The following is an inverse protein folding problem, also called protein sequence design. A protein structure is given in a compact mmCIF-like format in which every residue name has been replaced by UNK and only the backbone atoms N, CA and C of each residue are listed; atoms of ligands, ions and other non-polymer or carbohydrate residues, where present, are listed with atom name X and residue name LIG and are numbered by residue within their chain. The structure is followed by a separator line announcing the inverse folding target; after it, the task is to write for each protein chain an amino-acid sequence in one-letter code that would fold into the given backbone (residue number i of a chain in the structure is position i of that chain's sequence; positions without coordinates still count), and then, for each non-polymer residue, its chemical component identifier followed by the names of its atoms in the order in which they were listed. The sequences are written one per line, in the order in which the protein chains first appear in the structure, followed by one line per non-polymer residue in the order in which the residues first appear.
data_IF_470194904322
#
_entry.id   IF_470194904322
#
_cell.length_a   1.000
_cell.length_b   1.000
_cell.length_c   1.000
_cell.angle_alpha   90.00
_cell.angle_beta   90.00
_cell.angle_gamma   90.00
#
_symmetry.space_group_name_H-M   'P 1'
#
loop_
_entity.id
_entity.type
_entity.pdbx_description
1 polymer ?
#
# COMPACT_ATOMS: atom_id res chain seq x y z
N UNK A 1 -7.45 7.81 -19.53
CA UNK A 1 -8.04 9.34 -19.68
C UNK A 1 -8.35 9.57 -18.52
N UNK A 2 -7.88 9.07 -16.84
CA UNK A 2 -8.32 9.80 -16.14
C UNK A 2 -6.91 9.37 -15.02
N UNK A 3 -5.93 9.57 -15.56
CA UNK A 3 -4.78 9.44 -14.71
C UNK A 3 -4.07 11.35 -14.55
N UNK A 4 -4.41 12.27 -14.97
CA UNK A 4 -3.92 13.44 -15.23
C UNK A 4 -3.67 14.23 -14.09
N UNK A 5 -4.68 14.09 -12.82
CA UNK A 5 -5.24 14.85 -11.85
C UNK A 5 -4.73 14.92 -10.28
N UNK A 6 -3.55 14.22 -10.03
CA UNK A 6 -2.83 14.31 -9.06
C UNK A 6 -1.73 14.76 -8.88
N UNK A 7 -1.31 15.40 -10.05
CA UNK A 7 0.00 15.85 -10.92
C UNK A 7 0.49 17.37 -10.68
N UNK A 8 0.21 18.01 -9.93
CA UNK A 8 0.19 19.68 -9.90
C UNK A 8 0.45 19.84 -8.39
N UNK A 9 1.46 20.02 -8.12
CA UNK A 9 2.37 19.81 -6.30
C UNK A 9 3.48 19.95 -6.48
N UNK A 10 4.56 19.07 -7.01
CA UNK A 10 5.66 18.98 -6.25
C UNK A 10 6.96 19.33 -7.70
N UNK A 11 7.07 19.68 -8.50
CA UNK A 11 8.33 20.16 -9.04
C UNK A 11 9.20 21.09 -9.07
N UNK A 12 10.48 20.99 -8.00
CA UNK A 12 11.56 21.62 -7.84
C UNK A 12 12.31 20.39 -6.32
N UNK A 13 12.60 19.36 -6.45
CA UNK A 13 14.05 19.15 -5.92
C UNK A 13 14.71 18.16 -6.76
N UNK A 14 15.18 18.14 -7.24
CA UNK A 14 17.08 17.15 -8.10
C UNK A 14 17.84 18.12 -7.12
N UNK A 15 18.36 17.64 -5.90
CA UNK A 15 19.05 17.53 -5.25
C UNK A 15 19.24 17.32 -4.13
N UNK A 16 20.46 16.37 -3.33
CA UNK A 16 20.65 16.04 -1.56
C UNK A 16 19.94 14.65 -1.73
N UNK A 17 21.08 13.60 -1.49
CA UNK A 17 21.37 12.66 -0.03
C UNK A 17 20.37 12.49 1.01
N UNK A 18 18.79 12.44 0.07
CA UNK A 18 17.90 11.98 0.98
C UNK A 18 18.08 10.56 1.09
N UNK A 19 17.64 9.63 2.08
CA UNK A 19 17.04 8.67 2.64
C UNK A 19 16.09 8.75 1.77
N UNK A 20 15.86 8.07 0.67
CA UNK A 20 14.50 7.78 0.19
C UNK A 20 13.49 6.90 1.13
N UNK A 21 12.67 7.53 1.01
CA UNK A 21 11.47 7.19 2.21
C UNK A 21 11.12 6.10 1.51
N UNK A 22 11.06 4.52 2.49
CA UNK A 22 10.47 3.97 1.81
C UNK A 22 9.05 3.76 1.52
N UNK A 23 8.15 2.77 0.81
CA UNK A 23 7.01 2.35 1.50
C UNK A 23 7.14 0.95 1.80
N UNK A 24 6.29 0.39 2.42
CA UNK A 24 6.40 -1.13 2.65
C UNK A 24 4.84 -1.71 2.12
N UNK A 25 5.03 -2.41 0.67
CA UNK A 25 3.88 -3.12 -0.31
C UNK A 25 3.67 -4.15 0.17
N UNK A 26 2.23 -4.70 0.10
CA UNK A 26 2.00 -6.04 0.07
C UNK A 26 1.83 -6.75 -1.05
N UNK A 27 2.68 -8.03 -1.64
CA UNK A 27 2.46 -8.88 -3.10
C UNK A 27 1.76 -9.94 -2.19
N UNK A 28 1.72 -10.68 -3.37
CA UNK A 28 0.65 -12.01 -3.42
C UNK A 28 -0.47 -11.94 -2.57
N UNK A 29 0.14 -13.36 -1.84
CA UNK A 29 -1.87 -13.63 -0.87
C UNK A 29 -1.57 -12.99 0.51
N UNK A 30 -1.21 -11.81 0.28
CA UNK A 30 -1.10 -10.99 1.39
C UNK A 30 0.01 -11.53 2.95
N UNK A 31 0.84 -12.48 2.67
CA UNK A 31 1.50 -12.72 3.59
C UNK A 31 3.31 -12.37 3.02
N UNK A 32 3.62 -11.93 2.14
CA UNK A 32 4.35 -11.12 1.76
C UNK A 32 5.26 -10.38 1.35
N UNK A 33 6.14 -9.45 1.58
CA UNK A 33 6.20 -7.78 1.56
C UNK A 33 7.22 -7.64 0.75
N UNK A 34 7.50 -6.26 0.25
CA UNK A 34 8.73 -5.89 -0.12
C UNK A 34 8.48 -4.09 -0.30
N UNK A 35 9.79 -3.48 0.29
CA UNK A 35 9.94 -2.29 0.84
C UNK A 35 10.25 -1.61 -0.87
N UNK A 36 9.68 -0.82 -1.46
CA UNK A 36 10.04 -0.33 -2.39
C UNK A 36 10.11 2.00 -2.20
N UNK A 37 10.80 2.38 -2.95
CA UNK A 37 10.38 3.86 -2.96
C UNK A 37 9.53 4.50 -2.95
N UNK A 38 8.97 5.34 -2.25
CA UNK A 38 8.00 6.47 -1.53
C UNK A 38 6.76 6.84 -2.87
N UNK A 39 8.00 6.77 -4.16
CA UNK A 39 7.50 7.68 -5.32
C UNK A 39 6.19 6.46 -6.20
N UNK A 40 6.36 4.91 -5.62
CA UNK A 40 5.61 4.40 -6.46
C UNK A 40 3.93 3.90 -5.49
N UNK A 41 3.13 3.46 -6.98
CA UNK A 41 1.77 3.37 -5.97
C UNK A 41 1.68 1.95 -6.24
N UNK A 42 0.56 1.28 -5.86
CA UNK A 42 0.10 -0.17 -6.28
C UNK A 42 -1.08 -0.65 -6.17
N UNK A 43 -1.49 -1.57 -7.36
CA UNK A 43 -3.00 -2.00 -7.42
C UNK A 43 -2.88 -3.81 -7.50
N UNK A 44 -3.87 -4.16 -7.41
CA UNK A 44 -4.07 -5.66 -7.65
C UNK A 44 -4.20 -5.92 -9.06
N UNK A 45 -3.85 -7.35 -9.49
CA UNK A 45 -3.67 -7.71 -10.92
C UNK A 45 -4.48 -9.11 -10.98
N UNK A 46 -5.40 -9.68 -10.28
CA UNK A 46 -5.95 -10.90 -9.74
C UNK A 46 -5.61 -10.80 -8.60
N UNK A 47 -5.47 -12.65 -8.23
CA UNK A 47 -5.22 -13.05 -7.04
C UNK A 47 -3.94 -12.97 -6.03
N UNK A 48 -3.62 -12.91 -6.70
CA UNK A 48 -1.41 -13.05 -6.70
C UNK A 48 -0.88 -12.43 -7.23
N UNK A 49 -1.01 -11.48 -7.93
CA UNK A 49 -0.26 -9.70 -8.73
C UNK A 49 -0.46 -8.68 -8.26
N UNK A 50 0.68 -8.44 -7.74
CA UNK A 50 0.18 -7.12 -7.74
C UNK A 50 1.21 -5.87 -8.78
N UNK A 51 0.93 -5.10 -8.81
CA UNK A 51 1.62 -3.83 -10.13
C UNK A 51 2.19 -2.84 -8.77
N UNK A 52 3.06 -2.28 -9.15
CA UNK A 52 3.67 -0.85 -8.96
C UNK A 52 3.89 -0.53 -9.79
N UNK A 53 3.85 1.14 -9.67
CA UNK A 53 3.88 1.61 -10.78
C UNK A 53 3.98 3.52 -10.54
N UNK A 54 4.10 5.05 -10.74
CA UNK A 54 4.62 5.95 -10.45
C UNK A 54 3.17 6.84 -10.65
N UNK A 55 2.98 6.51 -11.87
CA UNK A 55 1.59 7.56 -12.15
C UNK A 55 1.91 9.03 -12.37
N UNK A 56 3.19 8.96 -13.63
CA UNK A 56 3.32 9.89 -14.14
C UNK A 56 2.58 10.15 -15.43
N UNK A 57 2.75 9.22 -16.04
CA UNK A 57 2.71 9.00 -17.57
C UNK A 57 1.48 7.93 -17.89
N UNK A 58 0.68 7.99 -19.21
CA UNK A 58 -0.29 6.49 -19.39
C UNK A 58 0.61 5.85 -19.96
N UNK A 59 1.92 5.83 -19.90
CA UNK A 59 3.15 5.32 -21.35
C UNK A 59 4.12 4.50 -19.97
N UNK A 60 4.30 4.84 -18.94
CA UNK A 60 5.32 4.51 -17.92
C UNK A 60 5.56 2.97 -17.75
N UNK A 61 6.88 2.90 -17.52
CA UNK A 61 7.00 1.34 -16.74
C UNK A 61 6.31 0.88 -15.70
N UNK A 62 5.83 -0.24 -15.64
CA UNK A 62 5.11 -1.15 -14.94
C UNK A 62 6.16 -2.12 -14.35
N UNK A 63 6.12 -2.07 -12.90
CA UNK A 63 6.29 -3.45 -12.08
C UNK A 63 5.81 -4.22 -11.76
N UNK A 64 5.53 -5.44 -11.96
CA UNK A 64 4.62 -6.46 -11.70
C UNK A 64 5.12 -7.60 -10.62
N UNK A 65 4.73 -8.02 -9.60
CA UNK A 65 5.38 -8.64 -8.51
C UNK A 65 4.02 -10.14 -8.44
N UNK A 66 4.46 -10.61 -8.68
CA UNK A 66 3.57 -12.15 -8.66
C UNK A 66 4.14 -12.96 -7.62
N UNK A 67 3.63 -13.42 -6.56
CA UNK A 67 4.00 -14.56 -5.47
C UNK A 67 3.30 -16.09 -6.12
N UNK A 68 3.52 -16.85 -5.94
CA UNK A 68 3.68 -18.66 -6.54
C UNK A 68 4.10 -19.15 -5.18
N UNK A 69 3.51 -19.74 -4.04
CA UNK A 69 3.46 -20.90 -2.98
C UNK A 69 3.67 -21.95 -3.78
N UNK A 70 4.16 -22.71 -2.50
CA UNK A 70 4.26 -23.99 -2.97
C UNK A 70 4.34 -25.14 -1.93
N UNK A 71 3.45 -26.02 -1.61
CA UNK A 71 3.84 -27.15 -0.83
C UNK A 71 5.21 -27.71 -1.11
N UNK A 72 6.24 -28.19 -0.43
CA UNK A 72 7.77 -29.15 -0.72
C UNK A 72 6.94 -30.39 -0.49
N UNK A 73 7.14 -31.43 -1.87
CA UNK A 73 6.76 -32.92 -1.68
C UNK A 73 7.74 -33.95 -0.10
N UNK A 74 7.35 -35.05 0.12
CA UNK A 74 8.34 -35.49 1.19
C UNK A 74 9.84 -35.66 0.68
N UNK A 75 10.85 -35.56 1.50
CA UNK A 75 11.78 -35.59 1.20
C UNK A 75 12.89 -34.33 0.47
N UNK A 76 12.07 -33.60 0.09
CA UNK A 76 12.46 -32.75 -0.69
C UNK A 76 13.23 -31.74 -0.13
N UNK A 77 14.49 -31.13 -0.04
CA UNK A 77 15.07 -30.32 1.18
C UNK A 77 15.60 -29.33 0.20
N UNK A 78 15.82 -27.86 1.20
CA UNK A 78 15.66 -26.70 0.78
C UNK A 78 16.73 -26.70 0.05
N UNK A 79 17.91 -27.71 0.26
CA UNK A 79 18.94 -27.39 -0.79
C UNK A 79 19.08 -28.31 -1.89
N UNK A 80 17.87 -28.86 -2.06
CA UNK A 80 17.99 -29.74 -3.80
C UNK A 80 17.10 -28.38 -4.52
N UNK A 81 15.88 -27.82 -3.70
CA UNK A 81 14.92 -26.62 -4.27
C UNK A 81 16.38 -25.48 -4.56
N UNK A 82 17.09 -25.31 -4.17
CA UNK A 82 18.27 -24.16 -4.73
C UNK A 82 19.03 -24.43 -5.29
N UNK A 83 19.26 -25.70 -5.47
CA UNK A 83 20.13 -26.39 -6.72
C UNK A 83 19.42 -26.29 -7.85
N UNK A 84 18.32 -26.87 -8.18
CA UNK A 84 17.16 -26.64 -8.78
C UNK A 84 17.14 -25.39 -9.66
N UNK A 85 17.02 -24.29 -8.32
CA UNK A 85 16.85 -23.22 -8.85
C UNK A 85 17.89 -22.47 -9.37
N UNK A 86 19.08 -22.94 -9.00
CA UNK A 86 20.48 -22.53 -9.95
C UNK A 86 20.75 -23.17 -11.62
N UNK A 87 19.93 -24.37 -11.44
CA UNK A 87 20.20 -25.30 -13.07
C UNK A 87 19.37 -24.53 -13.89
N UNK A 88 17.97 -23.74 -13.30
CA UNK A 88 17.22 -22.75 -14.24
C UNK A 88 17.87 -21.75 -14.51
N UNK A 89 18.99 -21.27 -13.75
CA UNK A 89 19.33 -19.93 -14.04
C UNK A 89 20.63 -20.46 -15.34
N UNK A 90 21.09 -21.31 -15.20
CA UNK A 90 22.50 -21.67 -16.20
C UNK A 90 21.28 -21.94 -17.63
N UNK A 91 20.52 -22.61 -16.92
CA UNK A 91 19.83 -22.92 -18.68
C UNK A 91 19.35 -21.82 -19.60
N UNK A 92 19.17 -20.70 -18.40
CA UNK A 92 18.73 -18.80 -19.14
C UNK A 92 20.10 -18.38 -19.44
N UNK A 93 21.17 -18.91 -19.39
CA UNK A 93 22.67 -18.30 -19.19
C UNK A 93 22.35 -17.16 -18.79
N UNK A 94 22.20 -17.43 -17.38
CA UNK A 94 22.21 -16.39 -16.01
C UNK A 94 22.64 -17.05 -14.97
N UNK A 95 23.57 -16.05 -14.03
CA UNK A 95 23.47 -17.09 -12.50
C UNK A 95 23.00 -15.99 -11.55
N UNK A 96 22.82 -17.57 -10.79
CA UNK A 96 21.77 -16.67 -9.59
C UNK A 96 23.08 -16.14 -8.63
N UNK A 97 22.31 -14.94 -7.98
CA UNK A 97 22.45 -14.36 -6.93
C UNK A 97 22.11 -14.41 -5.59
N UNK A 98 22.86 -14.86 -4.66
CA UNK A 98 22.47 -15.34 -3.21
C UNK A 98 21.99 -13.75 -2.29
N UNK A 99 21.09 -13.33 -1.47
CA UNK A 99 21.24 -12.52 -0.47
C UNK A 99 20.22 -12.61 0.81
N UNK A 100 21.07 -13.15 2.07
CA UNK A 100 19.84 -13.33 2.96
C UNK A 100 18.52 -14.07 2.89
N UNK A 101 19.05 -15.31 2.63
CA UNK A 101 18.46 -16.28 2.14
C UNK A 101 17.08 -16.27 1.24
N UNK A 102 17.72 -15.59 0.12
CA UNK A 102 16.73 -15.54 -1.14
C UNK A 102 17.73 -15.94 -2.09
N UNK A 103 17.10 -16.16 -3.38
CA UNK A 103 18.00 -16.56 -4.37
C UNK A 103 17.35 -15.84 -5.79
N UNK A 104 18.13 -15.18 -6.50
CA UNK A 104 17.04 -14.54 -7.79
C UNK A 104 18.38 -14.80 -8.88
N UNK A 105 17.40 -14.59 -10.41
CA UNK A 105 18.32 -14.57 -11.27
C UNK A 105 17.36 -13.42 -12.16
N UNK A 106 18.01 -13.14 -13.18
CA UNK A 106 16.87 -12.26 -14.00
C UNK A 106 17.38 -12.40 -15.68
N UNK A 107 16.27 -12.13 -16.70
CA UNK A 107 16.38 -12.40 -18.24
C UNK A 107 15.40 -11.72 -18.95
N UNK A 108 16.11 -11.20 -20.21
CA UNK A 108 14.78 -10.90 -20.82
C UNK A 108 14.08 -11.57 -21.47
N UNK A 109 12.66 -11.44 -21.51
CA UNK A 109 11.68 -11.57 -22.39
C UNK A 109 11.51 -10.91 -23.82
N UNK A 110 12.03 -11.37 -25.17
CA UNK A 110 11.46 -10.75 -26.14
C UNK A 110 10.52 -11.20 -27.02
N UNK A 111 9.30 -12.23 -26.62
CA UNK A 111 8.65 -12.78 -27.14
C UNK A 111 7.28 -12.04 -27.77
N UNK A 112 7.24 -10.31 -27.28
CA UNK A 112 6.35 -9.29 -27.93
C UNK A 112 6.93 -8.65 -28.66
N UNK A 113 6.00 -7.95 -29.88
CA UNK A 113 6.44 -7.41 -30.91
C UNK A 113 6.21 -5.86 -30.92
N UNK A 114 5.39 -5.06 -29.59
CA UNK A 114 5.53 -4.05 -28.96
C UNK A 114 6.23 -3.70 -27.48
N UNK A 115 6.24 -4.72 -26.79
CA UNK A 115 6.62 -4.49 -25.57
C UNK A 115 8.00 -5.52 -24.89
N UNK A 116 8.94 -4.88 -24.16
CA UNK A 116 10.10 -5.18 -23.93
C UNK A 116 9.85 -5.98 -22.74
N UNK A 117 9.84 -6.61 -22.13
CA UNK A 117 9.81 -7.21 -20.29
C UNK A 117 11.57 -8.09 -20.17
N UNK A 118 11.32 -7.21 -18.69
CA UNK A 118 12.87 -7.76 -18.03
C UNK A 118 12.28 -8.45 -16.71
N UNK A 119 12.65 -10.22 -16.45
CA UNK A 119 12.03 -10.78 -15.61
C UNK A 119 12.99 -11.01 -14.49
N UNK A 120 12.77 -10.93 -13.59
CA UNK A 120 13.20 -11.92 -11.81
C UNK A 120 12.55 -12.95 -11.30
N UNK A 121 13.01 -13.57 -11.72
CA UNK A 121 12.70 -15.07 -10.66
C UNK A 121 13.38 -15.38 -9.84
N UNK A 122 12.67 -14.97 -8.48
CA UNK A 122 13.17 -15.10 -7.07
C UNK A 122 12.90 -15.99 -6.19
N UNK A 123 13.84 -16.94 -5.35
CA UNK A 123 13.32 -18.19 -4.08
C UNK A 123 13.41 -17.61 -3.20
N UNK A 124 12.33 -17.69 -2.24
CA UNK A 124 12.40 -16.75 -1.17
C UNK A 124 11.26 -17.72 -0.08
N UNK A 125 11.73 -18.49 0.53
CA UNK A 125 11.24 -19.62 1.48
C UNK A 125 10.65 -21.04 0.53
N UNK A 126 9.39 -20.85 0.75
CA UNK A 126 8.24 -21.64 -0.28
C UNK A 126 7.60 -20.92 -1.51
N UNK A 127 7.98 -19.93 -1.39
CA UNK A 127 7.20 -19.28 -2.40
C UNK A 127 8.33 -18.83 -4.00
N UNK A 128 7.90 -18.94 -5.00
CA UNK A 128 8.37 -18.49 -6.13
C UNK A 128 7.94 -17.03 -6.36
N UNK A 129 8.55 -15.88 -6.15
CA UNK A 129 8.15 -14.58 -6.33
C UNK A 129 8.42 -14.16 -7.94
N UNK A 130 8.22 -13.90 -9.02
CA UNK A 130 8.31 -13.08 -10.39
C UNK A 130 8.30 -11.71 -10.37
N UNK A 131 9.34 -11.11 -10.03
CA UNK A 131 8.93 -9.53 -10.14
C UNK A 131 9.22 -9.16 -11.89
N UNK A 132 8.74 -8.74 -12.67
CA UNK A 132 8.88 -7.84 -13.94
C UNK A 132 8.87 -6.65 -14.18
N UNK A 133 9.73 -6.43 -15.31
CA UNK A 133 9.67 -4.75 -15.74
C UNK A 133 8.76 -4.81 -17.43
N UNK A 134 7.48 -4.32 -17.53
CA UNK A 134 6.95 -3.72 -18.71
C UNK A 134 7.27 -2.65 -19.54
N UNK A 135 8.16 -2.18 -20.37
CA UNK A 135 7.85 -1.27 -21.00
C UNK A 135 7.54 -1.21 -22.36
N UNK A 136 7.60 0.23 -22.83
CA UNK A 136 7.67 0.05 -25.06
C UNK A 136 8.87 -0.76 -25.26
N UNK A 137 9.09 -0.96 -26.20
CA UNK A 137 10.36 -1.55 -26.58
C UNK A 137 11.45 -0.72 -26.50
N UNK A 138 10.71 0.26 -27.64
CA UNK A 138 11.58 1.77 -28.25
C UNK A 138 12.23 2.13 -26.45
N UNK A 139 11.76 1.91 -25.77
CA UNK A 139 12.86 2.57 -24.41
C UNK A 139 13.21 1.54 -23.82
N UNK A 140 13.45 0.47 -24.08
CA UNK A 140 14.55 -0.69 -23.78
C UNK A 140 15.51 0.14 -23.75
N UNK A 141 16.95 0.41 -22.63
CA UNK A 141 17.73 0.68 -22.69
C UNK A 141 18.12 1.90 -22.47
N UNK A 142 16.76 2.89 -22.17
CA UNK A 142 17.43 3.79 -21.87
C UNK A 142 17.44 4.26 -19.97
N UNK A 143 18.63 5.13 -19.63
CA UNK A 143 18.33 5.65 -18.53
C UNK A 143 17.54 5.51 -17.66
N UNK A 144 16.44 5.61 -17.92
CA UNK A 144 14.80 5.32 -17.36
C UNK A 144 14.91 3.83 -16.70
N UNK A 145 14.66 3.12 -18.19
CA UNK A 145 14.23 2.06 -17.44
C UNK A 145 15.44 1.19 -16.49
N UNK A 146 17.02 1.86 -17.08
CA UNK A 146 18.34 1.41 -15.74
C UNK A 146 17.73 1.84 -14.22
N UNK A 147 16.88 3.10 -13.73
CA UNK A 147 16.95 3.17 -12.81
C UNK A 147 15.78 2.29 -12.35
N UNK A 148 14.50 1.70 -13.39
CA UNK A 148 13.72 1.26 -12.57
C UNK A 148 14.30 -0.63 -12.27
N UNK A 149 15.20 -1.26 -13.36
CA UNK A 149 15.89 -2.13 -12.85
C UNK A 149 16.79 -2.44 -11.49
N UNK A 150 17.34 -1.02 -11.36
CA UNK A 150 18.42 -0.85 -10.00
C UNK A 150 17.07 -0.78 -8.91
N UNK A 151 16.06 -0.21 -8.76
CA UNK A 151 15.08 -0.16 -7.86
C UNK A 151 14.23 -1.30 -7.27
N UNK A 152 13.92 -2.39 -8.59
CA UNK A 152 13.57 -3.50 -8.83
C UNK A 152 14.32 -4.50 -7.74
N UNK A 153 15.94 -4.85 -8.45
CA UNK A 153 16.61 -5.47 -7.27
C UNK A 153 17.10 -4.69 -5.66
N UNK A 154 16.45 -3.75 -5.54
CA UNK A 154 16.51 -3.23 -3.85
C UNK A 154 15.33 -3.77 -3.41
N UNK A 155 14.45 -3.67 -4.07
CA UNK A 155 12.93 -4.35 -3.77
C UNK A 155 13.18 -5.71 -3.59
N UNK A 156 13.60 -6.37 -4.53
CA UNK A 156 14.00 -8.18 -4.36
C UNK A 156 14.42 -8.70 -3.31
N UNK A 157 15.88 -7.33 -2.61
CA UNK A 157 16.39 -7.54 -1.62
C UNK A 157 15.63 -7.50 -0.34
N UNK A 158 14.84 -6.58 -0.26
CA UNK A 158 13.75 -5.95 0.72
C UNK A 158 12.88 -6.95 0.84
N UNK A 159 12.71 -7.97 -0.35
CA UNK A 159 11.45 -9.25 -0.06
C UNK A 159 11.25 -9.33 1.42
N UNK A 160 10.26 -9.50 1.64
CA UNK A 160 10.12 -10.54 3.31
C UNK A 160 8.87 -10.75 3.74
N UNK A 161 8.79 -11.79 4.93
CA UNK A 161 7.13 -12.15 5.58
C UNK A 161 6.61 -10.41 6.35
N UNK A 162 5.54 -10.68 6.06
CA UNK A 162 4.87 -9.43 6.70
C UNK A 162 5.26 -10.13 8.31
N UNK A 163 5.12 -11.18 8.71
CA UNK A 163 5.31 -11.90 10.29
C UNK A 163 6.90 -11.34 10.64
N UNK A 164 7.32 -10.69 9.63
CA UNK A 164 8.69 -10.09 10.14
C UNK A 164 9.16 -8.42 10.72
N UNK A 165 7.60 -7.89 9.94
CA UNK A 165 7.22 -6.35 10.61
C UNK A 165 6.77 -6.22 12.45
N UNK A 166 7.77 -5.43 13.00
CA UNK A 166 7.59 -5.50 14.18
C UNK A 166 5.85 -5.00 14.09
N UNK A 167 6.02 -3.80 13.55
CA UNK A 167 4.38 -3.10 13.31
C UNK A 167 4.45 -3.21 11.69
N UNK A 168 2.88 -3.91 11.54
CA UNK A 168 2.46 -4.60 9.94
C UNK A 168 2.06 -3.51 9.76
N UNK A 169 2.30 -2.02 8.85
CA UNK A 169 1.93 -1.05 8.69
C UNK A 169 2.20 -1.17 7.07
N UNK A 170 1.18 -1.02 6.00
CA UNK A 170 1.35 -1.06 4.62
C UNK A 170 1.00 -0.35 3.94
N UNK A 171 1.76 0.10 2.76
CA UNK A 171 0.79 1.03 2.04
C UNK A 171 -0.21 0.84 1.65
N UNK A 172 -1.27 1.34 1.51
CA UNK A 172 -2.90 1.28 1.09
C UNK A 172 -2.43 0.64 -0.67
N UNK A 173 -2.99 0.00 -1.13
CA UNK A 173 -3.38 -0.71 -2.65
C UNK A 173 -4.37 0.68 -2.94
N UNK A 174 -4.27 1.14 -4.51
CA UNK A 174 -5.15 1.58 -5.52
C UNK A 174 -6.33 1.29 -4.84
N UNK A 175 -6.94 -0.04 -4.75
CA UNK A 175 -8.45 -0.57 -4.58
C UNK A 175 -8.66 -0.13 -3.28
N UNK A 176 -7.95 0.25 -2.24
CA UNK A 176 -8.82 0.57 -0.92
C UNK A 176 -8.30 2.07 -1.30
N UNK A 177 -8.17 2.79 -2.29
CA UNK A 177 -8.54 4.26 -2.31
C UNK A 177 -9.51 4.28 -2.66
N UNK A 178 -9.89 3.92 -3.72
CA UNK A 178 -10.87 3.85 -4.74
C UNK A 178 -12.12 3.17 -3.69
N UNK A 179 -12.08 2.13 -2.21
CA UNK A 179 -12.73 1.89 -1.79
C UNK A 179 -13.27 2.68 -0.84
N UNK A 180 -12.38 3.45 -0.49
CA UNK A 180 -12.87 4.94 0.49
C UNK A 180 -13.28 5.69 0.48
N UNK A 181 -12.87 6.25 -1.19
CA UNK A 181 -13.25 7.06 -1.94
C UNK A 181 -15.19 7.10 -2.16
N UNK A 182 -15.17 5.73 -3.03
CA UNK A 182 -16.35 5.21 -3.17
C UNK A 182 -17.71 5.15 -1.98
N UNK A 183 -16.94 4.67 -0.68
CA UNK A 183 -17.77 4.68 0.38
C UNK A 183 -18.29 5.76 0.87
N UNK A 184 -17.29 7.22 0.90
CA UNK A 184 -17.36 8.18 1.44
C UNK A 184 -18.73 8.89 0.47
N UNK A 185 -18.29 9.18 -0.86
CA UNK A 185 -19.03 9.63 -1.61
C UNK A 185 -20.79 8.84 -1.90
N UNK A 186 -20.92 7.77 -1.21
CA UNK A 186 -22.08 6.81 -1.72
C UNK A 186 -22.87 7.58 -0.18
N UNK A 187 -22.29 7.69 1.05
CA UNK A 187 -22.61 8.23 2.22
C UNK A 187 -23.02 9.51 2.00
N UNK A 188 -22.37 10.69 1.27
CA UNK A 188 -22.80 12.14 0.98
C UNK A 188 -23.61 12.34 0.40
N UNK A 189 -24.05 10.79 -1.30
CA UNK A 189 -24.84 11.04 -2.06
C UNK A 189 -24.44 12.13 -2.87
N UNK A 190 -23.16 12.17 -3.29
CA UNK A 190 -22.25 12.66 -4.65
C UNK A 190 -21.46 11.83 -5.38
N UNK A 191 -21.10 12.97 -6.26
CA UNK A 191 -20.40 11.75 -7.57
C UNK A 191 -19.03 11.59 -6.75
N UNK A 192 -17.62 10.65 -6.79
CA UNK A 192 -16.59 10.54 -6.20
C UNK A 192 -15.90 11.74 -6.89
N UNK A 193 -15.61 12.35 -8.10
CA UNK A 193 -15.13 13.62 -8.68
C UNK A 193 -15.10 14.92 -7.77
N UNK A 194 -16.40 14.96 -7.38
CA UNK A 194 -16.63 16.39 -5.90
C UNK A 194 -16.08 16.14 -4.89
N UNK A 195 -15.93 14.64 -4.42
CA UNK A 195 -15.60 14.33 -3.15
C UNK A 195 -14.58 15.34 -2.45
N UNK A 196 -13.10 15.93 -3.33
CA UNK A 196 -12.24 16.88 -2.75
C UNK A 196 -12.64 17.86 -2.78
N UNK A 197 -13.63 18.50 -3.29
CA UNK A 197 -14.48 20.30 -3.25
C UNK A 197 -15.29 19.64 -1.81
N UNK A 198 -15.65 18.46 -1.88
CA UNK A 198 -16.91 18.88 -0.41
C UNK A 198 -16.31 18.48 0.61
N UNK A 199 -14.76 17.92 0.60
CA UNK A 199 -13.91 18.22 1.63
C UNK A 199 -13.40 19.25 2.65
N UNK A 200 -12.78 20.32 1.21
CA UNK A 200 -12.25 21.22 0.89
C UNK A 200 -13.10 22.90 2.00
N UNK A 201 -14.41 22.19 1.34
CA UNK A 201 -15.74 23.33 1.48
C UNK A 201 -15.84 22.93 3.40
N UNK A 202 -15.21 22.62 4.05
CA UNK A 202 -15.93 21.51 5.24
C UNK A 202 -17.19 21.40 5.48
N UNK A 203 -18.34 21.22 4.36
CA UNK A 203 -19.44 20.51 4.24
C UNK A 203 -19.49 18.78 4.41
N UNK A 204 -18.48 18.30 4.07
CA UNK A 204 -18.47 16.76 4.95
C UNK A 204 -18.70 16.53 5.95
N UNK A 205 -17.90 17.35 6.93
CA UNK A 205 -18.15 17.05 8.51
C UNK A 205 -19.60 17.75 8.64
N UNK A 206 -19.78 18.49 8.29
CA UNK A 206 -21.60 19.07 8.36
C UNK A 206 -22.11 17.77 8.58
N UNK A 207 -22.29 17.14 7.19
CA UNK A 207 -23.28 16.50 6.57
C UNK A 207 -23.02 15.05 7.54
N UNK A 208 -21.78 14.24 7.55
CA UNK A 208 -22.01 13.49 8.77
C UNK A 208 -22.33 13.78 9.84
N UNK A 209 -22.20 14.76 10.55
CA UNK A 209 -22.58 15.10 12.08
C UNK A 209 -24.03 15.02 11.52
N UNK A 210 -24.61 15.86 11.00
CA UNK A 210 -26.37 15.83 10.56
C UNK A 210 -26.76 14.31 10.49
N UNK A 211 -25.91 13.27 9.89
CA UNK A 211 -26.20 11.64 9.63
C UNK A 211 -26.16 10.97 11.22
N UNK A 212 -25.33 11.09 11.53
CA UNK A 212 -25.00 10.79 12.89
C UNK A 212 -26.37 11.62 14.33
N UNK A 213 -26.99 12.48 13.88
CA UNK A 213 -27.76 12.89 14.87
C UNK A 213 -29.00 12.39 14.40
N UNK A 214 -29.61 12.54 12.79
CA UNK A 214 -30.56 11.77 13.10
C UNK A 214 -30.62 10.38 13.03
N UNK A 215 -29.70 9.67 13.16
CA UNK A 215 -29.63 8.07 13.08
C UNK A 215 -30.76 7.35 12.47
N UNK A 216 -31.12 7.64 11.51
CA UNK A 216 -31.84 7.02 10.37
C UNK A 216 -31.27 6.41 9.37
N UNK A 217 -30.45 5.26 10.50
CA UNK A 217 -29.33 3.95 9.47
C UNK A 217 -30.06 2.62 10.41
N UNK A 218 -30.49 1.71 9.83
CA UNK A 218 -30.67 0.41 10.68
C UNK A 218 -29.85 0.21 11.34
N UNK A 219 -29.75 -0.20 12.40
CA UNK A 219 -28.95 -1.05 13.09
C UNK A 219 -27.95 -2.05 12.86
N UNK A 220 -28.33 -2.80 11.93
CA UNK A 220 -27.97 -4.06 11.15
C UNK A 220 -27.59 -3.92 10.04
N UNK A 221 -27.40 -2.37 9.92
CA UNK A 221 -26.56 -1.98 8.49
C UNK A 221 -24.90 -2.11 8.88
N UNK A 222 -24.45 -2.54 9.05
CA UNK A 222 -22.56 -3.11 9.32
C UNK A 222 -22.11 -2.30 8.02
N UNK A 223 -22.80 -2.54 6.75
CA UNK A 223 -22.21 -1.86 5.55
C UNK A 223 -21.89 -0.03 5.72
N UNK A 224 -23.08 0.19 5.66
CA UNK A 224 -23.38 1.58 5.74
C UNK A 224 -22.43 2.39 7.08
N UNK A 225 -22.56 1.76 8.41
CA UNK A 225 -21.61 1.73 9.46
C UNK A 225 -20.12 1.84 9.54
N UNK A 226 -19.61 0.60 8.29
CA UNK A 226 -18.06 1.21 8.25
C UNK A 226 -18.01 1.97 6.92
N UNK A 227 -18.98 2.39 6.39
CA UNK A 227 -19.23 3.81 5.16
C UNK A 227 -18.85 5.35 6.29
N UNK A 228 -19.74 5.00 7.34
CA UNK A 228 -19.77 6.07 7.83
C UNK A 228 -18.31 6.46 8.62
N UNK A 229 -17.69 5.30 9.19
CA UNK A 229 -16.54 5.24 10.00
C UNK A 229 -15.44 5.70 8.99
N UNK A 230 -15.51 5.20 7.53
CA UNK A 230 -14.78 5.72 6.51
C UNK A 230 -14.66 7.57 6.47
N UNK A 231 -16.13 8.01 6.36
CA UNK A 231 -16.02 9.29 5.70
C UNK A 231 -15.69 9.73 7.00
N UNK A 232 -15.57 9.23 8.47
CA UNK A 232 -15.43 9.87 9.61
C UNK A 232 -13.65 10.20 9.38
N UNK A 233 -13.15 8.95 9.28
CA UNK A 233 -11.77 8.70 8.90
C UNK A 233 -11.25 9.79 7.84
N UNK A 234 -12.06 9.74 6.61
CA UNK A 234 -11.40 10.94 5.18
C UNK A 234 -11.56 12.45 6.50
N UNK A 235 -12.68 12.93 6.31
CA UNK A 235 -13.03 14.01 7.21
C UNK A 235 -11.47 14.11 8.48
N UNK A 236 -10.96 13.48 8.92
CA UNK A 236 -10.27 13.63 9.99
C UNK A 236 -9.00 13.99 8.93
N UNK A 237 -8.39 13.14 8.43
CA UNK A 237 -7.16 13.04 7.41
C UNK A 237 -7.25 14.77 6.69
N UNK A 238 -8.06 15.01 6.01
CA UNK A 238 -8.36 16.28 5.43
C UNK A 238 -8.07 17.62 6.60
N UNK A 239 -8.81 17.23 7.69
CA UNK A 239 -8.62 18.41 8.85
C UNK A 239 -7.29 18.36 9.56
N UNK A 240 -6.28 16.95 9.40
CA UNK A 240 -5.03 17.13 10.09
C UNK A 240 -4.44 16.35 8.97
N UNK A 241 -3.80 17.36 8.36
CA UNK A 241 -2.73 16.72 7.42
C UNK A 241 -1.19 15.72 7.61
N UNK A 242 -1.18 15.93 9.16
CA UNK A 242 -0.22 15.00 10.03
C UNK A 242 -0.82 13.63 9.80
N UNK A 243 -1.97 13.21 9.69
CA UNK A 243 -2.68 12.12 9.62
C UNK A 243 -2.75 11.41 8.13
N UNK A 244 -2.53 9.82 7.61
CA UNK A 244 -2.49 9.57 6.32
C UNK A 244 -3.21 8.26 6.49
N UNK A 245 -3.83 7.44 5.50
CA UNK A 245 -4.39 5.77 5.93
C UNK A 245 -3.07 4.92 5.45
N UNK A 246 -3.24 4.00 5.95
CA UNK A 246 -2.39 2.63 5.96
C UNK A 246 -2.90 1.90 5.85
N UNK A 247 -2.62 0.49 5.71
CA UNK A 247 -3.44 -0.86 6.11
C UNK A 247 -2.40 -1.61 7.19
N UNK A 248 -2.91 -2.14 8.30
CA UNK A 248 -2.97 -2.64 9.53
C UNK A 248 -3.43 -3.94 8.80
N UNK A 249 -2.05 -5.32 9.11
CA UNK A 249 -1.80 -6.46 8.30
C UNK A 249 -2.11 -7.37 9.40
N UNK A 250 -2.57 -7.54 10.63
CA UNK A 250 -2.02 -8.53 11.64
C UNK A 250 -3.29 -9.53 11.50
N UNK A 251 -3.42 -10.64 12.84
CA UNK A 251 -3.64 -12.20 12.79
C UNK A 251 -5.25 -11.89 13.32
N UNK A 252 -5.59 -10.45 12.76
CA UNK A 252 -7.27 -11.06 12.68
C UNK A 252 -7.97 -10.10 11.89
N UNK A 253 -6.53 -9.97 10.58
CA UNK A 253 -6.98 -9.97 9.25
C UNK A 253 -6.71 -8.07 9.04
N UNK A 254 -7.12 -7.82 7.59
CA UNK A 254 -6.39 -6.51 7.32
C UNK A 254 -7.49 -5.16 7.51
N UNK A 255 -7.26 -4.07 8.12
CA UNK A 255 -8.43 -3.18 8.52
C UNK A 255 -7.25 -1.64 8.26
N UNK A 256 -7.94 -1.12 7.73
CA UNK A 256 -7.60 0.40 7.14
C UNK A 256 -7.55 1.32 8.47
N UNK A 257 -6.71 1.63 9.03
CA UNK A 257 -6.33 2.87 9.71
C UNK A 257 -5.98 4.42 9.36
N UNK A 258 -5.77 5.21 10.43
CA UNK A 258 -4.79 6.33 10.20
C UNK A 258 -3.78 6.46 10.66
N UNK A 259 -2.53 6.74 10.31
CA UNK A 259 -1.31 6.26 11.14
C UNK A 259 -1.08 8.54 11.11
N UNK A 260 -0.51 8.57 12.61
CA UNK A 260 -0.15 9.76 12.72
C UNK A 260 1.41 10.18 12.29
N UNK A 261 2.10 10.56 11.43
CA UNK A 261 2.98 10.56 10.78
C UNK A 261 4.04 9.72 10.73
N UNK A 262 5.50 9.82 10.99
CA UNK A 262 6.22 8.28 11.12
C UNK A 262 6.21 7.56 12.10
N UNK A 263 5.10 7.17 13.27
CA UNK A 263 4.84 7.06 14.27
C UNK A 263 3.92 5.72 14.21
N UNK A 264 4.58 4.97 14.75
CA UNK A 264 4.10 3.38 14.77
C UNK A 264 2.68 3.66 15.86
N UNK A 265 1.99 4.49 15.24
CA UNK A 265 0.92 4.91 16.08
C UNK A 265 -0.45 5.65 14.96
N UNK A 266 -1.56 4.42 15.02
CA UNK A 266 -3.05 4.62 14.54
C UNK A 266 -4.19 4.70 15.17
N UNK A 267 -4.98 5.30 14.55
CA UNK A 267 -6.45 5.52 14.91
C UNK A 267 -7.08 4.71 14.41
N UNK A 268 -8.33 3.74 14.38
CA UNK A 268 -9.20 3.42 13.72
C UNK A 268 -10.65 3.78 13.82
N UNK A 269 -10.73 5.01 12.39
CA UNK A 269 -11.89 5.58 12.39
C UNK A 269 -13.29 4.66 11.87
N UNK A 270 -13.00 3.58 11.66
CA UNK A 270 -14.04 2.73 10.98
C UNK A 270 -14.33 1.42 12.10
N UNK A 271 -13.38 1.36 13.46
CA UNK A 271 -14.09 0.71 14.15
C UNK A 271 -14.50 1.80 15.15
N UNK A 272 -13.89 2.90 15.45
CA UNK A 272 -14.46 4.10 16.73
C UNK A 272 -15.98 4.75 16.48
N UNK A 273 -16.66 4.58 14.81
CA UNK A 273 -17.39 5.05 14.73
C UNK A 273 -18.46 3.68 14.89
N UNK A 274 -18.17 2.45 14.03
CA UNK A 274 -19.24 1.15 14.07
C UNK A 274 -19.56 0.83 15.91
N UNK A 275 -18.48 0.80 16.53
CA UNK A 275 -18.46 0.79 17.83
C UNK A 275 -19.84 1.94 18.65
N UNK A 276 -19.73 3.08 18.36
CA UNK A 276 -20.40 3.89 19.06
C UNK A 276 -21.78 4.20 18.28
N UNK A 277 -22.02 3.66 17.39
CA UNK A 277 -23.19 3.40 16.96
C UNK A 277 -23.59 2.27 17.67
N UNK A 278 -23.14 1.32 17.99
CA UNK A 278 -23.19 -0.34 18.34
C UNK A 278 -23.91 0.11 19.89
N UNK A 279 -22.81 0.50 20.69
CA UNK A 279 -23.36 1.46 22.15
C UNK A 279 -24.64 2.23 22.58
N UNK A 280 -24.81 2.50 21.19
CA UNK A 280 -26.09 3.58 21.08
C UNK A 280 -25.04 5.34 21.35
N UNK A 281 -23.96 5.51 21.73
CA UNK A 281 -23.59 6.89 22.18
C UNK A 281 -23.53 7.79 21.35
N UNK A 282 -24.00 9.00 21.64
CA UNK A 282 -23.99 10.34 20.81
C UNK A 282 -22.76 10.62 20.54
N UNK A 283 -22.12 10.75 18.75
CA UNK A 283 -21.00 11.02 18.07
C UNK A 283 -21.03 12.67 17.81
N UNK A 284 -20.36 13.13 18.66
CA UNK A 284 -20.12 14.52 18.41
C UNK A 284 -18.81 14.04 17.65
N UNK A 285 -18.71 14.80 15.85
CA UNK A 285 -17.30 14.35 14.88
C UNK A 285 -16.31 15.18 15.47
N UNK A 286 -16.56 16.59 15.32
CA UNK A 286 -15.21 17.51 15.83
C UNK A 286 -14.78 17.16 17.36
N UNK A 287 -15.60 17.38 18.09
CA UNK A 287 -15.10 16.56 19.46
C UNK A 287 -13.86 15.12 19.54
N UNK A 288 -15.06 14.53 18.81
CA UNK A 288 -13.96 12.73 18.87
C UNK A 288 -12.92 13.06 18.05
N UNK A 289 -12.76 13.95 16.84
CA UNK A 289 -11.51 14.21 16.23
C UNK A 289 -10.10 15.05 17.11
N UNK A 290 -10.76 15.89 17.79
CA UNK A 290 -10.17 16.48 18.71
C UNK A 290 -9.58 16.00 19.51
N UNK A 291 -10.47 14.58 20.82
CA UNK A 291 -10.12 13.89 21.49
C UNK A 291 -8.71 12.99 21.17
N UNK A 292 -9.11 12.48 19.88
CA UNK A 292 -7.87 11.85 19.51
C UNK A 292 -6.45 12.05 19.23
N UNK A 293 -6.34 13.33 18.37
CA UNK A 293 -5.56 14.36 18.26
C UNK A 293 -4.82 14.62 19.75
N UNK A 294 -5.57 15.28 20.87
CA UNK A 294 -4.99 15.62 21.88
C UNK A 294 -4.55 14.32 23.06
N UNK A 295 -5.36 13.11 22.75
CA UNK A 295 -4.78 11.78 23.50
C UNK A 295 -3.38 11.21 22.78
N UNK A 296 -3.08 11.54 21.44
CA UNK A 296 -1.80 11.44 20.45
C UNK A 296 -1.24 11.85 20.76
N UNK A 297 -1.04 13.54 20.43
CA UNK A 297 -0.13 14.14 21.23
C UNK A 297 0.21 14.44 22.73
N UNK A 298 -0.72 14.27 23.45
CA UNK A 298 -0.58 13.89 25.12
C UNK A 298 0.74 12.84 25.55
N UNK A 299 0.29 11.60 24.50
CA UNK A 299 0.79 10.28 24.79
C UNK A 299 2.42 10.32 24.35
N UNK A 300 2.50 11.15 22.95
CA UNK A 300 4.25 11.55 22.54
C UNK A 300 4.78 12.28 23.47
N UNK A 301 3.84 13.33 24.05
CA UNK A 301 5.01 14.24 25.20
C UNK A 301 5.08 13.22 26.78
N UNK A 302 4.42 12.68 26.65
CA UNK A 302 4.66 11.98 27.88
C UNK A 302 5.43 10.70 28.32
N UNK A 303 5.22 9.81 26.87
CA UNK A 303 5.63 8.38 26.70
C UNK A 303 6.91 9.05 25.79
N UNK A 304 8.36 8.61 25.76
CA UNK A 304 9.44 8.89 24.81
C UNK A 304 9.75 7.88 24.08
N UNK A 305 8.52 6.84 24.57
CA UNK A 305 8.56 5.17 23.89
C UNK A 305 7.90 4.95 21.84
N UNK A 306 7.20 5.91 21.77
CA UNK A 306 6.72 5.64 20.55
C UNK A 306 7.90 5.38 19.49
N UNK A 307 7.78 4.39 18.86
CA UNK A 307 8.51 4.23 17.63
C UNK A 307 8.35 4.88 16.39
N UNK A 308 9.39 5.63 16.17
CA UNK A 308 9.04 6.25 14.01
C UNK A 308 9.79 5.43 13.38
N UNK A 309 8.78 5.00 12.31
CA UNK A 309 9.19 4.27 11.13
C UNK A 309 10.12 4.91 10.24
N UNK A 310 10.72 4.19 9.73
CA UNK A 310 11.33 4.25 8.08
C UNK A 310 11.07 4.11 7.18
N UNK A 311 9.53 4.19 7.19
CA UNK A 311 8.82 3.31 6.01
C UNK A 311 6.93 4.27 6.31
N UNK A 312 6.50 4.27 5.34
CA UNK A 312 5.34 5.01 4.91
C UNK A 312 4.74 6.28 5.66
N UNK A 313 5.53 7.16 5.11
CA UNK A 313 5.11 8.46 5.84
C UNK A 313 5.61 9.60 4.64
#
# INVERSE_FOLDING_TARGET
MILSRYSNGLNNIFEINKREIMKVFEIGSGQTIVKGPSHYYSCNDGDSTVILYRGEHDDEPLIRFSVISFTRAEGVTQKALLQDFKDKAHQRNTEAVTYKGKSYFSYDNEDQEELYMHIFEVMYGDDIVIASLIVNKEDRGSDEVAVYLEEIEEMIRSIDSLSSLQFPLLEPKYDDLVHLETASAKVLGIESEDLQAYHESGDAITKLQEILNLREYAVNDYEYHQALGILFGACFQYRYSDFHWIVVHDQYGRELALQYQDYALQCFPITMITKRIEDEVEINVIALMEEVVQHIETGIERDKGYTRLEYNY
#
